data_IF_121048631169
#
_entry.id   IF_121048631169
#
_cell.length_a   1.000
_cell.length_b   1.000
_cell.length_c   1.000
_cell.angle_alpha   90.00
_cell.angle_beta   90.00
_cell.angle_gamma   90.00
#
_symmetry.space_group_name_H-M   'P 1'
#
loop_
_entity.id
_entity.type
_entity.pdbx_description
1 polymer ?
#
# COMPACT_ATOMS: atom_id res chain seq x y z
N UNK A 1 -16.31 -31.71 1.40
CA UNK A 1 -15.32 -30.46 0.89
C UNK A 1 -14.39 -30.24 1.91
N UNK A 2 -13.03 -29.97 1.17
CA UNK A 2 -11.72 -30.34 1.45
C UNK A 2 -11.85 -28.24 1.67
N UNK A 3 -11.22 -28.27 2.83
CA UNK A 3 -10.87 -27.04 3.31
C UNK A 3 -9.93 -26.33 3.18
N UNK A 4 -9.37 -25.57 2.55
CA UNK A 4 -7.50 -24.83 2.92
C UNK A 4 -7.65 -24.00 4.25
N UNK A 5 -6.85 -24.35 4.88
CA UNK A 5 -5.73 -23.48 5.83
C UNK A 5 -4.56 -23.11 6.06
N UNK A 6 -4.37 -22.16 6.84
CA UNK A 6 -2.92 -21.23 6.60
C UNK A 6 -2.97 -20.76 8.12
N UNK A 7 -1.80 -20.51 8.11
CA UNK A 7 -1.43 -19.65 9.40
C UNK A 7 -0.82 -18.21 8.91
N UNK A 8 -0.60 -18.09 7.89
CA UNK A 8 0.07 -16.71 7.42
C UNK A 8 -0.53 -16.03 7.46
N UNK A 9 -0.66 -14.30 7.73
CA UNK A 9 -1.78 -13.16 7.58
C UNK A 9 -3.10 -13.47 6.36
N UNK A 10 -3.98 -12.95 6.74
CA UNK A 10 -5.05 -12.51 5.62
C UNK A 10 -5.01 -11.37 5.53
N UNK A 11 -4.59 -10.45 5.97
CA UNK A 11 -4.71 -8.91 5.96
C UNK A 11 -3.47 -8.30 5.29
N UNK A 12 -3.17 -7.47 5.26
CA UNK A 12 -1.77 -6.96 4.47
C UNK A 12 -2.25 -5.15 4.50
N UNK A 13 -1.79 -4.05 5.36
CA UNK A 13 -2.29 -2.75 5.24
C UNK A 13 -0.78 -2.05 4.85
N UNK A 14 0.61 -2.75 4.59
CA UNK A 14 1.46 -2.15 4.03
C UNK A 14 1.66 -2.14 2.17
N UNK A 15 2.47 -1.58 2.03
CA UNK A 15 2.81 -1.98 0.76
C UNK A 15 4.03 -2.74 0.34
N UNK A 16 3.89 -3.57 -0.58
CA UNK A 16 4.56 -4.78 -0.64
C UNK A 16 4.07 -5.79 -0.98
N UNK A 17 5.26 -6.69 -1.39
CA UNK A 17 4.71 -8.26 -1.80
C UNK A 17 4.97 -9.23 -0.80
N UNK A 18 3.67 -10.00 -0.72
CA UNK A 18 3.65 -11.10 0.30
C UNK A 18 2.83 -12.41 -0.29
N UNK A 19 3.38 -13.53 0.36
CA UNK A 19 2.89 -14.81 0.26
C UNK A 19 1.95 -15.53 1.05
N UNK A 20 1.13 -16.15 1.02
CA UNK A 20 0.43 -17.24 1.60
C UNK A 20 0.69 -18.55 1.17
N UNK A 21 0.94 -19.33 2.26
CA UNK A 21 1.14 -20.90 1.49
C UNK A 21 -0.40 -21.33 2.50
N UNK A 22 -1.31 -22.27 1.51
CA UNK A 22 -2.42 -22.82 1.78
C UNK A 22 -2.08 -24.36 2.08
N UNK A 23 -2.84 -24.48 3.47
CA UNK A 23 -2.51 -26.28 3.79
C UNK A 23 -3.99 -27.24 3.37
N UNK A 24 -3.60 -28.05 2.29
CA UNK A 24 -5.02 -28.56 2.45
C UNK A 24 -5.71 -30.30 2.25
N UNK A 25 -5.91 -30.42 3.48
CA UNK A 25 -5.85 -31.85 4.05
C UNK A 25 -7.27 -32.73 3.33
N UNK A 26 -7.33 -33.81 2.99
CA UNK A 26 -8.41 -34.35 2.11
C UNK A 26 -9.11 -35.20 3.44
N UNK A 27 -8.76 -35.63 5.15
CA UNK A 27 -8.98 -35.74 6.54
C UNK A 27 -8.53 -37.29 6.52
N UNK A 28 -8.24 -37.88 5.06
CA UNK A 28 -7.45 -39.55 5.26
C UNK A 28 -6.35 -39.65 5.08
N UNK A 29 -5.59 -38.52 5.60
CA UNK A 29 -3.63 -38.38 5.72
C UNK A 29 -3.38 -37.53 4.80
N UNK A 30 -3.64 -37.53 3.24
CA UNK A 30 -3.02 -36.57 2.38
C UNK A 30 -3.59 -35.27 2.10
N UNK A 31 -1.63 -34.75 2.47
CA UNK A 31 -2.41 -32.79 2.55
C UNK A 31 -1.24 -32.59 1.21
N UNK A 32 -1.88 -31.74 0.33
CA UNK A 32 -1.53 -30.89 -0.43
C UNK A 32 -1.09 -29.09 0.14
N UNK A 33 -0.03 -28.71 -0.74
CA UNK A 33 0.16 -27.11 0.03
C UNK A 33 -0.26 -26.41 -1.51
N UNK A 34 -0.68 -24.97 -1.65
CA UNK A 34 -0.40 -24.11 -2.63
C UNK A 34 -0.26 -22.96 -2.55
N UNK A 35 0.73 -21.47 -3.37
CA UNK A 35 0.92 -20.46 -2.89
C UNK A 35 0.09 -19.75 -3.11
N UNK A 36 0.18 -18.67 -2.73
CA UNK A 36 -0.72 -17.07 -2.99
C UNK A 36 0.19 -15.88 -3.13
N UNK A 37 0.11 -16.05 -3.90
CA UNK A 37 0.86 -14.07 -4.29
C UNK A 37 -0.05 -12.58 -3.81
N UNK A 38 0.29 -12.31 -2.60
CA UNK A 38 -0.55 -10.67 -2.30
C UNK A 38 0.15 -9.33 -2.52
N UNK A 39 -0.38 -8.86 -4.03
CA UNK A 39 0.62 -7.49 -3.17
C UNK A 39 -0.12 -6.12 -3.82
N UNK A 40 0.20 -5.45 -2.53
CA UNK A 40 0.08 -3.94 -2.19
C UNK A 40 0.87 -3.07 -2.74
N UNK A 41 0.38 -2.26 -3.68
CA UNK A 41 0.48 -1.56 -4.36
C UNK A 41 0.39 -0.07 -4.56
N UNK A 42 0.93 0.88 -3.99
CA UNK A 42 0.49 2.39 -4.83
C UNK A 42 0.31 2.79 -6.14
N UNK A 43 -0.31 3.22 -6.57
CA UNK A 43 -0.33 3.64 -8.10
C UNK A 43 -0.76 5.24 -8.06
N UNK A 44 -1.41 5.53 -6.81
CA UNK A 44 -2.34 6.95 -7.18
C UNK A 44 -0.56 8.09 -7.15
N UNK A 45 -0.68 8.98 -7.70
CA UNK A 45 0.05 10.21 -7.56
C UNK A 45 -1.05 11.20 -6.28
N UNK A 46 0.14 11.71 -5.77
CA UNK A 46 -0.74 12.61 -4.72
C UNK A 46 -1.12 13.95 -5.57
N UNK A 47 -1.98 14.53 -4.73
CA UNK A 47 -2.69 15.28 -5.30
C UNK A 47 -2.28 17.28 -6.05
N UNK A 48 -2.15 17.20 -6.90
CA UNK A 48 -1.83 18.49 -7.07
C UNK A 48 -2.20 19.97 -6.75
N UNK A 49 -0.87 20.35 -5.80
CA UNK A 49 -1.36 21.63 -4.86
C UNK A 49 -1.46 22.50 -6.19
N UNK A 50 -2.38 23.54 -5.99
CA UNK A 50 -2.65 25.08 -6.30
C UNK A 50 -2.07 25.92 -5.58
N UNK A 51 -0.48 26.77 -6.35
CA UNK A 51 0.14 27.54 -5.72
C UNK A 51 0.15 28.37 -6.31
N UNK A 52 0.10 29.88 -5.47
CA UNK A 52 -0.32 31.03 -5.72
C UNK A 52 1.35 31.83 -5.84
N UNK A 53 0.96 33.06 -6.60
CA UNK A 53 2.32 33.59 -7.01
C UNK A 53 2.78 34.23 -6.11
N UNK A 54 4.29 34.30 -5.44
CA UNK A 54 4.82 35.41 -4.54
C UNK A 54 5.64 36.39 -4.82
N UNK A 55 4.79 37.40 -4.74
CA UNK A 55 5.67 39.14 -5.56
C UNK A 55 6.05 39.63 -4.06
N UNK A 56 7.27 39.81 -4.38
CA UNK A 56 8.14 41.37 -3.41
C UNK A 56 8.54 42.44 -4.43
N UNK A 57 8.58 43.73 -3.44
CA UNK A 57 9.30 44.87 -4.40
C UNK A 57 10.42 45.19 -4.55
N UNK A 58 11.08 44.40 -3.30
CA UNK A 58 12.79 44.29 -2.76
C UNK A 58 13.17 42.60 -2.43
N UNK A 59 12.55 42.08 -1.95
CA UNK A 59 12.40 40.91 -1.54
C UNK A 59 11.23 40.24 -1.64
N UNK A 60 11.39 38.60 -1.61
CA UNK A 60 9.93 37.71 -1.20
C UNK A 60 10.50 36.25 -1.09
N UNK A 61 9.55 35.98 -0.40
CA UNK A 61 9.66 34.80 0.98
C UNK A 61 8.50 33.44 0.15
N UNK A 62 8.88 33.28 -0.17
CA UNK A 62 8.04 31.26 -0.44
C UNK A 62 8.17 30.20 0.54
N UNK A 63 7.05 29.39 1.05
CA UNK A 63 6.46 28.56 1.54
C UNK A 63 6.92 27.20 0.84
N UNK A 64 7.61 26.12 1.80
CA UNK A 64 7.25 24.89 1.20
C UNK A 64 5.56 24.40 1.42
N UNK A 65 5.39 24.14 -0.57
CA UNK A 65 4.04 23.84 -0.12
C UNK A 65 3.56 22.41 0.40
N UNK A 66 2.06 22.02 0.29
CA UNK A 66 1.96 20.79 1.40
C UNK A 66 0.93 20.23 -0.03
N UNK A 67 1.36 18.45 0.21
CA UNK A 67 -0.56 18.04 -0.70
C UNK A 67 -0.63 17.22 0.17
N UNK A 68 -1.38 15.82 -0.56
CA UNK A 68 -2.00 14.57 -0.18
C UNK A 68 -1.94 13.66 -0.92
N UNK A 69 -1.71 12.33 -0.21
CA UNK A 69 -2.04 10.96 -1.49
C UNK A 69 -2.60 10.16 -0.69
N UNK A 70 -3.33 9.08 -0.91
CA UNK A 70 -4.06 8.31 -0.24
C UNK A 70 -3.38 7.05 0.64
N UNK A 71 -2.07 6.98 0.20
CA UNK A 71 -1.13 6.18 0.77
C UNK A 71 -0.31 6.78 1.92
N UNK A 72 0.39 7.67 1.18
CA UNK A 72 1.12 8.55 2.20
C UNK A 72 0.73 9.56 2.73
N UNK A 73 -0.34 9.91 2.64
CA UNK A 73 -1.04 10.98 3.56
C UNK A 73 -0.44 12.80 3.55
N UNK A 74 0.00 13.03 4.09
CA UNK A 74 0.19 14.70 3.89
C UNK A 74 1.61 14.85 3.36
N UNK A 75 1.98 15.11 2.70
CA UNK A 75 3.82 15.43 2.31
C UNK A 75 3.99 17.06 1.95
N UNK A 76 5.12 17.60 2.53
CA UNK A 76 5.59 18.60 2.54
C UNK A 76 6.68 18.65 1.61
N UNK A 77 7.25 19.93 0.55
CA UNK A 77 7.69 20.34 -0.38
C UNK A 77 8.83 20.48 0.06
#
# INVERSE_FOLDING_TARGET
TITGTTSDPLTYNAQGTYTITWSFNDGNGNTETATQKVIVKDTQKPVQPVLADVTGECSATATAPTTTDNCAGTITG
#
